data_IF_583573969501
#
_entry.id   IF_583573969501
#
_cell.length_a   1.000
_cell.length_b   1.000
_cell.length_c   1.000
_cell.angle_alpha   90.00
_cell.angle_beta   90.00
_cell.angle_gamma   90.00
#
_symmetry.space_group_name_H-M   'P 1'
#
loop_
_entity.id
_entity.type
_entity.pdbx_description
1 polymer ?
#
# COMPACT_ATOMS: atom_id res chain seq x y z
N UNK A 1 13.37 -18.65 6.51
CA UNK A 1 12.37 -17.91 6.99
C UNK A 1 12.64 -18.52 8.84
N UNK A 2 13.20 -18.05 9.64
CA UNK A 2 12.97 -18.50 10.96
C UNK A 2 11.53 -18.24 11.46
N UNK A 3 11.25 -19.65 12.75
CA UNK A 3 10.26 -19.44 12.92
C UNK A 3 9.60 -18.13 13.62
N UNK A 4 10.46 -17.39 14.42
CA UNK A 4 10.03 -15.61 14.15
C UNK A 4 9.65 -15.07 13.51
N UNK A 5 10.11 -14.80 12.21
CA UNK A 5 10.01 -14.33 11.24
C UNK A 5 8.66 -14.67 10.80
N UNK A 6 8.35 -15.98 10.95
CA UNK A 6 7.20 -16.71 10.42
C UNK A 6 5.96 -16.21 10.92
N UNK A 7 5.80 -16.35 11.64
CA UNK A 7 4.75 -15.95 13.31
C UNK A 7 4.83 -14.38 13.51
N UNK A 8 5.97 -13.73 13.01
CA UNK A 8 5.72 -11.94 12.79
C UNK A 8 4.94 -11.35 11.95
N UNK A 9 5.33 -12.40 10.69
CA UNK A 9 4.70 -12.16 9.53
C UNK A 9 3.06 -12.18 8.92
N UNK A 10 2.89 -13.57 9.77
CA UNK A 10 1.52 -14.24 10.20
C UNK A 10 0.62 -13.23 10.56
N UNK A 11 1.08 -13.15 11.95
CA UNK A 11 0.51 -11.85 12.99
C UNK A 11 0.18 -10.36 11.95
N UNK A 12 1.42 -10.39 11.57
CA UNK A 12 0.92 -8.78 10.77
C UNK A 12 0.14 -9.31 9.70
N UNK A 13 -0.11 -10.03 8.68
CA UNK A 13 -0.97 -10.07 7.60
C UNK A 13 -2.20 -10.36 8.12
N UNK A 14 -2.21 -10.87 9.27
CA UNK A 14 -3.57 -11.43 10.03
C UNK A 14 -4.42 -10.07 10.80
N UNK A 15 -3.54 -9.38 11.25
CA UNK A 15 -4.49 -8.58 11.64
C UNK A 15 -4.48 -7.01 10.32
N UNK A 16 -3.47 -6.80 9.35
CA UNK A 16 -3.32 -6.12 8.67
C UNK A 16 -5.13 -6.19 7.63
N UNK A 17 -4.65 -7.81 7.22
CA UNK A 17 -5.85 -8.11 5.88
C UNK A 17 -6.51 -9.32 6.54
N UNK A 18 -6.42 -9.91 7.59
CA UNK A 18 -7.11 -11.31 7.74
C UNK A 18 -6.60 -12.54 7.17
N UNK A 19 -5.42 -12.31 6.78
CA UNK A 19 -4.77 -13.50 5.79
C UNK A 19 -4.58 -14.61 7.16
N UNK A 20 -4.85 -15.51 6.69
CA UNK A 20 -4.71 -17.24 7.29
C UNK A 20 -2.97 -18.10 6.94
N UNK A 21 -2.87 -17.68 5.79
CA UNK A 21 -1.35 -18.06 5.63
C UNK A 21 -0.58 -16.58 4.12
N UNK A 22 0.51 -17.15 4.37
CA UNK A 22 1.62 -16.13 3.51
C UNK A 22 1.14 -16.25 2.48
N UNK A 23 1.76 -14.79 1.38
CA UNK A 23 0.95 -15.12 0.16
C UNK A 23 2.33 -15.56 -0.34
N UNK A 24 2.19 -15.59 -1.80
CA UNK A 24 3.73 -15.77 -2.36
C UNK A 24 4.60 -14.79 -2.49
N UNK A 25 6.02 -15.05 -2.65
CA UNK A 25 6.65 -14.23 -2.72
C UNK A 25 6.67 -13.17 -3.80
N UNK A 26 6.22 -13.66 -5.06
CA UNK A 26 6.32 -13.12 -6.32
C UNK A 26 5.44 -12.13 -6.01
N UNK A 27 4.40 -12.19 -5.60
CA UNK A 27 3.26 -11.53 -5.74
C UNK A 27 3.22 -10.27 -4.96
N UNK A 28 4.13 -10.17 -3.98
CA UNK A 28 4.37 -8.68 -2.87
C UNK A 28 5.43 -8.16 -3.91
N UNK A 29 6.39 -8.27 -5.02
CA UNK A 29 6.66 -7.54 -5.76
C UNK A 29 6.35 -6.83 -6.73
N UNK A 30 5.37 -7.80 -7.02
CA UNK A 30 3.99 -7.04 -8.34
C UNK A 30 3.36 -5.72 -7.54
N UNK A 31 2.68 -6.79 -6.04
CA UNK A 31 2.06 -5.05 -5.35
C UNK A 31 2.66 -4.09 -5.12
N UNK A 32 4.16 -4.07 -4.59
CA UNK A 32 4.85 -3.07 -4.71
C UNK A 32 5.17 -1.95 -6.02
N UNK A 33 5.84 -2.82 -6.65
CA UNK A 33 5.81 -1.95 -8.09
C UNK A 33 4.46 -1.14 -8.74
N UNK A 34 3.55 -2.54 -8.51
CA UNK A 34 1.96 -1.19 -8.98
C UNK A 34 1.83 -0.49 -7.87
N UNK A 35 1.63 -0.02 -6.51
CA UNK A 35 1.62 0.93 -5.52
C UNK A 35 2.60 1.91 -5.83
N UNK A 36 4.09 1.48 -6.49
CA UNK A 36 5.26 2.78 -6.71
C UNK A 36 4.50 3.40 -7.85
N UNK A 37 3.85 2.73 -8.80
CA UNK A 37 3.33 3.45 -10.11
C UNK A 37 2.42 4.15 -9.89
N UNK A 38 1.31 3.96 -9.11
CA UNK A 38 -0.09 4.32 -8.87
C UNK A 38 0.32 5.82 -7.89
N UNK A 39 1.58 5.58 -7.05
CA UNK A 39 1.52 6.66 -6.31
C UNK A 39 2.82 7.97 -7.38
N UNK A 40 3.65 7.45 -7.60
CA UNK A 40 3.93 8.56 -9.25
C UNK A 40 3.31 8.66 -9.98
N UNK A 41 1.93 8.47 -9.63
CA UNK A 41 1.09 8.89 -11.25
C UNK A 41 1.72 10.48 -11.84
N UNK A 42 1.86 11.33 -10.84
CA UNK A 42 2.14 12.53 -11.02
C UNK A 42 3.09 12.81 -12.19
N UNK A 43 4.05 11.93 -11.85
CA UNK A 43 5.94 12.29 -12.58
C UNK A 43 6.47 12.08 -11.05
N UNK A 44 6.23 12.34 -9.82
CA UNK A 44 7.08 12.31 -9.01
C UNK A 44 6.37 11.54 -8.08
N UNK A 45 7.69 10.49 -7.32
CA UNK A 45 7.55 9.95 -6.14
C UNK A 45 8.64 10.68 -5.03
N UNK A 46 7.35 11.52 -4.07
CA UNK A 46 7.94 12.00 -2.97
C UNK A 46 8.79 11.00 -2.22
N UNK A 47 9.94 11.96 -0.92
CA UNK A 47 10.82 10.68 -0.12
C UNK A 47 9.72 10.26 0.45
N UNK A 48 8.70 10.60 1.23
CA UNK A 48 7.41 10.17 2.90
C UNK A 48 6.91 8.90 1.47
N UNK A 49 6.15 9.02 0.35
CA UNK A 49 5.20 8.22 0.25
C UNK A 49 6.21 6.57 -0.22
N UNK A 50 7.65 7.39 -1.18
CA UNK A 50 8.81 6.09 -1.39
C UNK A 50 8.73 4.78 0.37
N UNK A 51 9.21 6.25 1.30
CA UNK A 51 9.71 5.41 2.74
C UNK A 51 8.34 4.98 3.03
N UNK A 52 7.25 5.82 2.73
CA UNK A 52 5.97 4.39 3.87
C UNK A 52 6.26 3.11 2.69
N UNK A 53 6.08 2.67 1.57
CA UNK A 53 6.16 1.59 1.10
C UNK A 53 7.50 0.69 1.39
N UNK A 54 8.78 1.67 1.08
CA UNK A 54 9.67 0.54 1.62
C UNK A 54 9.55 0.36 3.44
N UNK A 55 9.28 1.05 3.86
CA UNK A 55 8.65 0.44 4.97
C UNK A 55 7.82 -0.52 5.58
N UNK A 56 6.62 -0.76 4.92
CA UNK A 56 5.75 -1.94 4.84
C UNK A 56 6.66 -2.90 4.19
N UNK A 57 7.45 -3.22 3.04
CA UNK A 57 8.17 -4.07 2.67
C UNK A 57 9.11 -4.98 3.54
N UNK A 58 9.70 -3.66 4.70
CA UNK A 58 10.73 -4.27 5.45
C UNK A 58 10.13 -4.65 6.90
N UNK A 59 8.66 -4.15 7.07
CA UNK A 59 7.74 -4.84 8.60
C UNK A 59 7.39 -6.14 7.69
N UNK A 60 7.12 -6.81 6.63
CA UNK A 60 6.62 -7.90 6.06
C UNK A 60 7.98 -8.52 5.34
N UNK A 61 8.98 -8.24 5.54
CA UNK A 61 10.61 -8.79 5.54
C UNK A 61 10.11 -9.55 4.43
N UNK A 62 9.92 -8.03 3.43
CA UNK A 62 9.65 -8.78 1.60
C UNK A 62 10.52 -8.88 1.09
N UNK A 63 10.99 -9.41 0.37
CA UNK A 63 12.25 -9.79 -1.18
C UNK A 63 12.42 -8.50 -1.98
N UNK A 64 10.90 -7.76 -1.65
CA UNK A 64 10.65 -6.58 -2.51
C UNK A 64 11.47 -5.27 -1.80
N UNK A 65 12.19 -5.44 -0.33
CA UNK A 65 12.44 -4.03 0.62
C UNK A 65 13.78 -3.63 -0.40
N UNK A 66 14.66 -3.79 -0.84
CA UNK A 66 15.85 -3.40 -1.82
C UNK A 66 15.38 -2.66 -3.29
N UNK A 67 14.05 -3.79 -3.37
CA UNK A 67 13.28 -3.12 -4.90
C UNK A 67 12.47 -1.53 -4.64
N UNK A 68 11.96 -1.49 -3.96
CA UNK A 68 10.88 -0.91 -3.17
C UNK A 68 11.93 0.81 -2.92
N UNK A 69 13.37 1.06 -2.62
CA UNK A 69 14.01 1.72 -2.50
C UNK A 69 14.52 2.42 -3.85
N UNK A 70 14.70 1.48 -4.89
CA UNK A 70 15.64 1.81 -6.23
C UNK A 70 14.68 2.49 -7.60
N UNK A 71 13.15 1.26 -7.20
CA UNK A 71 12.59 1.07 -8.35
C UNK A 71 11.91 2.51 -8.98
N UNK A 72 11.77 2.69 -10.41
CA UNK A 72 11.46 3.62 -10.94
C UNK A 72 10.21 4.40 -11.11
N UNK A 73 9.53 3.20 -11.11
CA UNK A 73 7.71 3.17 -11.19
C UNK A 73 7.52 4.44 -12.74
N UNK A 74 8.36 3.94 -14.05
CA UNK A 74 7.94 4.09 -15.59
C UNK A 74 7.10 3.08 -16.15
N UNK A 75 6.93 1.92 -15.66
CA UNK A 75 6.86 0.71 -15.92
C UNK A 75 5.10 0.98 -16.25
N UNK A 76 4.51 0.19 -16.83
CA UNK A 76 2.51 0.42 -17.55
C UNK A 76 2.04 -0.54 -16.03
N UNK A 77 1.28 0.01 -15.02
CA UNK A 77 0.83 -0.68 -14.11
C UNK A 77 0.19 -2.25 -14.55
N UNK A 78 -0.75 -2.20 -15.74
CA UNK A 78 -1.77 -3.44 -16.30
C UNK A 78 -0.51 -4.53 -16.73
N UNK A 79 0.45 -4.16 -17.23
CA UNK A 79 1.59 -4.93 -17.75
C UNK A 79 2.20 -5.10 -16.63
N UNK A 80 2.88 -4.46 -15.17
CA UNK A 80 3.47 -4.85 -13.97
C UNK A 80 2.22 -6.15 -13.25
N UNK A 81 0.81 -5.62 -13.36
CA UNK A 81 0.16 -6.38 -12.26
C UNK A 81 -0.21 -7.82 -13.50
N UNK A 82 -0.39 -8.14 -14.17
CA UNK A 82 -0.72 -9.08 -15.31
C UNK A 82 0.39 -10.05 -15.01
N UNK A 83 1.33 -10.19 -14.69
CA UNK A 83 2.67 -10.85 -13.97
C UNK A 83 2.39 -11.52 -12.49
N UNK A 84 1.76 -11.00 -11.73
CA UNK A 84 1.41 -11.92 -10.53
C UNK A 84 0.32 -12.81 -10.94
N UNK A 85 0.58 -13.84 -9.97
CA UNK A 85 -0.29 -14.86 -10.05
C UNK A 85 -1.84 -14.72 -9.55
N UNK A 86 -1.94 -13.62 -8.73
CA UNK A 86 -3.21 -13.15 -7.80
C UNK A 86 -3.59 -11.55 -8.18
N UNK A 87 -3.79 -11.62 -9.78
CA UNK A 87 -4.44 -10.52 -10.50
C UNK A 87 -5.99 -10.73 -10.58
N UNK A 88 -6.96 -11.01 -9.39
CA UNK A 88 -7.62 -10.98 -8.77
C UNK A 88 -8.33 -9.96 -8.45
N UNK A 89 -10.08 -9.51 -7.67
CA UNK A 89 -10.61 -8.04 -7.71
C UNK A 89 -9.96 -7.72 -6.72
N UNK A 90 -9.97 -8.66 -5.87
CA UNK A 90 -8.93 -8.35 -4.48
C UNK A 90 -7.47 -8.04 -4.63
N UNK A 91 -7.23 -8.37 -5.62
CA UNK A 91 -5.40 -7.93 -5.88
C UNK A 91 -5.63 -6.42 -6.26
N UNK A 92 -6.48 -6.01 -6.63
CA UNK A 92 -6.17 -4.57 -7.34
C UNK A 92 -7.64 -3.64 -5.98
N UNK A 93 -7.72 -4.00 -6.03
CA UNK A 93 -8.45 -2.90 -4.89
C UNK A 93 -7.28 -2.82 -3.15
N UNK A 94 -6.87 -4.20 -3.40
CA UNK A 94 -5.57 -3.82 -2.23
C UNK A 94 -4.63 -3.09 -2.96
N UNK A 95 -4.12 -3.15 -4.06
CA UNK A 95 -3.38 -2.03 -4.85
C UNK A 95 -3.92 -0.78 -4.45
N UNK A 96 -4.85 -0.01 -5.45
CA UNK A 96 -5.23 0.89 -4.97
C UNK A 96 -5.46 1.49 -3.82
N UNK A 97 -6.14 0.94 -2.24
CA UNK A 97 -6.13 1.16 -1.28
C UNK A 97 -4.55 0.95 -0.69
N UNK A 98 -3.51 0.77 -0.79
CA UNK A 98 -2.09 1.09 -0.43
C UNK A 98 -1.70 1.71 -1.33
N UNK A 99 -2.15 2.69 -2.40
CA UNK A 99 -1.62 3.56 -2.95
C UNK A 99 -2.33 4.67 -2.65
N UNK A 100 -3.37 4.93 -2.35
CA UNK A 100 -4.26 6.13 -1.42
C UNK A 100 -3.12 6.38 -0.43
N UNK A 101 -2.97 5.24 0.72
CA UNK A 101 -2.29 4.93 1.51
C UNK A 101 -0.94 5.59 1.88
N UNK A 102 -0.23 5.53 0.54
CA UNK A 102 1.12 5.64 0.14
C UNK A 102 1.10 7.32 -0.10
N UNK A 103 0.30 7.81 -0.75
CA UNK A 103 -0.07 9.07 -1.28
C UNK A 103 -0.04 10.01 0.04
N UNK A 104 -0.77 9.99 0.81
CA UNK A 104 -1.35 10.14 2.39
C UNK A 104 0.01 9.89 3.18
N UNK A 105 0.82 9.60 3.27
CA UNK A 105 1.89 9.18 3.69
C UNK A 105 2.54 10.05 4.27
N UNK A 106 2.59 11.75 4.07
CA UNK A 106 2.78 12.79 4.23
C UNK A 106 1.55 13.63 5.44
N UNK A 107 0.67 13.16 5.68
CA UNK A 107 -0.49 13.64 6.05
C UNK A 107 -1.54 14.34 4.86
N UNK A 108 -1.34 14.56 3.73
CA UNK A 108 -2.35 15.36 2.72
C UNK A 108 -2.47 14.18 1.74
N UNK A 109 -3.46 14.34 0.99
CA UNK A 109 -3.64 13.37 0.08
C UNK A 109 -4.23 14.42 -0.90
N UNK A 110 -3.64 14.89 -2.19
CA UNK A 110 -3.69 15.98 -3.17
C UNK A 110 -5.15 15.66 -4.28
N UNK A 111 -5.83 16.26 -4.40
CA UNK A 111 -6.94 16.10 -5.66
C UNK A 111 -6.27 15.20 -7.15
N UNK A 112 -4.83 16.04 -7.57
CA UNK A 112 -4.44 15.76 -8.39
C UNK A 112 -3.59 14.12 -8.47
N UNK A 113 -3.06 14.08 -7.19
CA UNK A 113 -3.13 12.72 -6.79
C UNK A 113 -3.98 11.69 -6.89
N UNK A 114 -5.24 11.86 -6.29
CA UNK A 114 -6.54 11.58 -6.62
C UNK A 114 -7.06 11.00 -7.75
N UNK A 115 -6.83 12.24 -8.74
CA UNK A 115 -7.82 11.93 -10.08
C UNK A 115 -6.77 11.29 -10.79
N UNK A 116 -5.27 11.05 -10.76
CA UNK A 116 -4.89 9.89 -10.82
C UNK A 116 -5.05 8.74 -10.39
N UNK A 117 -5.21 8.06 -9.36
CA UNK A 117 -5.37 6.79 -8.54
C UNK A 117 -7.11 6.38 -9.49
N UNK A 118 -7.81 7.75 -9.32
CA UNK A 118 -9.34 7.28 -10.32
C UNK A 118 -8.71 6.58 -11.89
N UNK A 119 -8.00 7.24 -12.31
CA UNK A 119 -7.54 7.02 -13.50
C UNK A 119 -7.01 5.55 -14.25
N UNK A 120 -5.85 4.92 -13.13
CA UNK A 120 -5.61 4.47 -13.02
C UNK A 120 -6.61 2.87 -12.16
N UNK A 121 -7.45 2.92 -11.47
CA UNK A 121 -8.26 1.96 -11.23
C UNK A 121 -9.66 1.81 -11.91
N UNK A 122 -9.98 2.78 -12.94
CA UNK A 122 -10.44 2.88 -13.97
C UNK A 122 -9.74 1.42 -15.16
N UNK A 123 -8.30 1.65 -15.36
CA UNK A 123 -7.80 0.86 -16.19
C UNK A 123 -7.77 -0.51 -15.65
N UNK A 124 -7.82 -0.46 -14.30
CA UNK A 124 -7.45 -1.72 -13.33
C UNK A 124 -9.34 -1.96 -13.81
N UNK A 125 -10.35 -1.82 -14.51
CA UNK A 125 -11.60 -2.22 -14.46
C UNK A 125 -12.35 -1.60 -12.77
N UNK A 126 -12.38 -1.01 -11.73
CA UNK A 126 -12.82 -1.33 -10.74
C UNK A 126 -13.70 0.16 -10.93
N UNK A 127 -15.25 0.08 -10.03
CA UNK A 127 -15.91 1.01 -10.21
C UNK A 127 -15.51 2.59 -9.55
N UNK A 128 -15.97 3.85 -9.81
CA UNK A 128 -15.75 4.92 -9.07
C UNK A 128 -16.01 4.76 -7.75
N UNK A 129 -17.41 3.94 -7.47
CA UNK A 129 -18.26 3.80 -6.19
C UNK A 129 -17.40 2.90 -5.20
N UNK A 130 -16.30 2.03 -5.67
CA UNK A 130 -15.78 1.57 -5.20
C UNK A 130 -13.94 1.97 -4.87
N UNK A 131 -13.74 2.69 -5.76
CA UNK A 131 -12.24 3.95 -5.29
C UNK A 131 -13.13 4.69 -4.01
N UNK A 132 -14.05 5.51 -4.23
CA UNK A 132 -14.51 6.32 -3.25
C UNK A 132 -14.52 5.41 -1.73
N UNK A 133 -14.84 4.07 -2.09
CA UNK A 133 -15.25 3.71 -0.20
C UNK A 133 -13.82 3.51 0.07
N UNK A 134 -13.10 2.95 -1.04
CA UNK A 134 -11.50 2.75 -0.66
C UNK A 134 -10.97 4.09 -0.08
N UNK A 135 -11.19 5.48 -0.62
CA UNK A 135 -10.46 6.40 -0.29
C UNK A 135 -11.21 6.87 1.37
N UNK A 136 -12.47 6.97 1.70
CA UNK A 136 -13.21 6.69 2.63
C UNK A 136 -12.77 6.10 3.88
N UNK A 137 -12.40 4.71 3.33
CA UNK A 137 -11.82 3.68 4.49
C UNK A 137 -10.21 3.95 4.69
N UNK A 138 -9.87 4.36 4.18
CA UNK A 138 -8.33 5.20 4.64
C UNK A 138 -8.35 6.08 5.24
N UNK A 139 -9.24 7.13 5.15
CA UNK A 139 -8.98 8.34 5.97
C UNK A 139 -9.80 8.32 7.41
N UNK A 140 -10.78 6.97 7.59
CA UNK A 140 -11.52 6.42 8.79
C UNK A 140 -10.00 6.22 9.52
N UNK A 141 -9.48 5.32 9.12
CA UNK A 141 -8.27 3.96 9.60
C UNK A 141 -7.43 5.20 10.13
N UNK A 142 -6.96 6.36 9.44
CA UNK A 142 -6.29 7.60 9.26
C UNK A 142 -6.64 8.56 10.96
N UNK A 143 -8.05 8.56 11.02
CA UNK A 143 -8.62 9.59 12.16
C UNK A 143 -8.48 8.43 13.14
N UNK A 144 -8.91 6.67 13.25
CA UNK A 144 -8.97 5.97 14.59
C UNK A 144 -7.58 6.07 14.83
N UNK A 145 -6.42 5.56 13.60
CA UNK A 145 -5.27 5.72 14.71
C UNK A 145 -4.86 6.83 15.45
N UNK A 146 -5.41 7.82 14.90
CA UNK A 146 -5.02 8.88 15.53
C UNK A 146 -5.62 9.35 17.02
N UNK A 147 -7.15 8.83 17.12
CA UNK A 147 -7.59 8.79 18.18
C UNK A 147 -6.94 7.77 19.35
N UNK A 148 -6.59 6.50 18.45
CA UNK A 148 -5.86 5.31 19.48
C UNK A 148 -4.52 5.79 20.20
N UNK A 149 -3.72 6.74 19.36
CA UNK A 149 -2.61 7.26 19.98
C UNK A 149 -2.60 8.41 20.74
N UNK A 150 -3.64 9.10 20.59
CA UNK A 150 -3.81 10.22 21.59
C UNK A 150 -4.60 9.25 22.64
N UNK A 151 -4.90 8.35 22.47
CA UNK A 151 -6.01 7.70 24.44
C UNK A 151 -4.58 7.33 25.12
N UNK A 152 -3.81 6.51 24.03
CA UNK A 152 -2.43 5.19 24.66
C UNK A 152 -1.57 6.56 25.23
N UNK A 153 -1.28 7.70 24.23
CA UNK A 153 0.14 8.56 24.79
C UNK A 153 -0.91 10.12 24.62
N UNK A 154 -1.51 10.14 25.78
CA UNK A 154 -1.90 11.62 26.18
C UNK A 154 -1.02 12.66 26.00
N UNK A 155 0.18 12.16 26.57
CA UNK A 155 1.43 13.43 26.82
C UNK A 155 2.27 13.21 25.77
N UNK A 156 2.29 12.23 24.87
CA UNK A 156 3.36 12.40 23.69
C UNK A 156 3.71 10.86 23.87
N UNK A 157 4.02 10.10 22.18
CA UNK A 157 4.49 8.67 22.52
C UNK A 157 6.29 8.81 23.46
N UNK A 158 6.64 8.11 23.65
CA UNK A 158 7.74 8.01 24.73
C UNK A 158 9.06 7.84 23.60
N UNK A 159 8.60 7.26 22.55
CA UNK A 159 9.84 7.34 21.84
C UNK A 159 10.03 7.77 20.42
#
# INVERSE_FOLDING_TARGET
MSDIEQDAKLWLHGETYGFKSLPPTKDHETIIKSVLICAKADGVLAPEERNWIVGRAAALGSNGYELAKTYPADEDVIDVLSQASAVNNAGRRTVIYLAIKTCSADGELHPDEMAKIYKIAEKLGLEKEVVDSLKEICAEEAQVREKRIGLLFPDGAPY
#
